data_IF_696493654915
#
_entry.id   IF_696493654915
#
_cell.length_a   1.000
_cell.length_b   1.000
_cell.length_c   1.000
_cell.angle_alpha   90.00
_cell.angle_beta   90.00
_cell.angle_gamma   90.00
#
_symmetry.space_group_name_H-M   'P 1'
#
loop_
_entity.id
_entity.type
_entity.pdbx_description
1 polymer ?
#
# COMPACT_ATOMS: atom_id res chain seq x y z
N UNK A 1 -10.57 11.33 -2.62
CA UNK A 1 -9.46 10.44 -3.05
C UNK A 1 -8.57 9.84 -2.28
N UNK A 2 -8.41 8.96 -1.86
CA UNK A 2 -6.95 7.92 -1.17
C UNK A 2 -5.83 7.90 -1.84
N UNK A 3 -4.88 8.78 -1.57
CA UNK A 3 -3.85 8.60 -2.15
C UNK A 3 -2.95 7.80 -1.28
N UNK A 4 -1.84 7.31 -2.05
CA UNK A 4 -0.79 6.49 -1.36
C UNK A 4 0.81 6.18 -1.76
N UNK A 5 1.57 6.04 -0.87
CA UNK A 5 2.84 6.33 -0.85
C UNK A 5 3.57 4.80 -1.14
N UNK A 6 2.91 4.00 -1.21
CA UNK A 6 3.18 2.30 -1.56
C UNK A 6 4.16 2.00 -2.46
N UNK A 7 4.50 2.91 -3.61
CA UNK A 7 5.59 2.51 -4.38
C UNK A 7 6.68 3.34 -3.91
N UNK A 8 6.67 4.12 -3.56
CA UNK A 8 7.80 5.29 -2.41
C UNK A 8 8.29 4.35 -1.19
N UNK A 9 7.78 3.82 -0.70
CA UNK A 9 7.67 3.18 0.33
C UNK A 9 8.74 1.64 0.13
N UNK A 10 8.20 1.28 -1.00
CA UNK A 10 8.49 -0.19 -1.68
C UNK A 10 10.19 0.09 -2.23
N UNK A 11 10.56 1.41 -3.34
CA UNK A 11 11.48 1.84 -3.55
C UNK A 11 12.53 1.69 -1.86
N UNK A 12 12.17 2.42 -1.07
CA UNK A 12 12.88 2.87 -0.22
C UNK A 12 13.30 1.68 0.57
N UNK A 13 12.58 0.73 0.47
CA UNK A 13 12.87 -0.48 1.03
C UNK A 13 13.61 -1.38 0.08
N UNK A 14 13.98 -1.49 -0.82
CA UNK A 14 13.98 -2.57 -2.24
C UNK A 14 13.49 -3.38 -2.96
N UNK A 15 12.30 -3.10 -2.51
CA UNK A 15 11.02 -4.33 -2.10
C UNK A 15 10.10 -3.93 -3.89
N UNK A 16 10.41 -5.37 -4.62
CA UNK A 16 9.43 -5.36 -5.77
C UNK A 16 7.94 -5.29 -5.36
N UNK A 17 6.89 -5.27 -5.76
CA UNK A 17 5.83 -5.60 -5.85
C UNK A 17 5.40 -6.79 -5.43
N UNK A 18 5.79 -7.75 -6.22
CA UNK A 18 5.73 -8.85 -5.82
C UNK A 18 6.61 -9.61 -4.32
N UNK A 19 7.20 -8.50 -3.88
CA UNK A 19 7.64 -8.86 -2.30
C UNK A 19 6.96 -7.98 -1.47
N UNK A 20 6.20 -7.00 -1.83
CA UNK A 20 5.16 -6.86 -0.77
C UNK A 20 3.98 -7.80 -1.03
N UNK A 21 3.24 -7.90 -2.11
CA UNK A 21 2.26 -8.82 -1.77
C UNK A 21 2.10 -9.98 -0.88
N UNK A 22 3.39 -10.31 -1.02
CA UNK A 22 3.66 -11.79 -0.23
C UNK A 22 3.66 -11.32 1.16
N UNK A 23 4.23 -10.44 1.42
CA UNK A 23 4.81 -9.81 2.57
C UNK A 23 3.38 -9.67 4.20
N UNK A 24 2.15 -8.94 3.05
CA UNK A 24 1.13 -8.64 3.31
C UNK A 24 -0.09 -9.95 3.21
N UNK A 25 0.15 -10.63 2.33
CA UNK A 25 -0.47 -12.18 1.81
C UNK A 25 -1.57 -11.50 1.28
N UNK A 26 -1.39 -10.45 -0.18
CA UNK A 26 -2.06 -10.25 -1.09
C UNK A 26 -1.79 -10.62 -2.73
N UNK A 27 -2.44 -10.55 -3.60
CA UNK A 27 -1.96 -11.10 -4.83
C UNK A 27 -1.06 -9.82 -5.45
N UNK A 28 -0.39 -10.09 -6.54
CA UNK A 28 0.37 -8.99 -7.19
C UNK A 28 -0.29 -7.37 -7.83
N UNK A 29 -0.96 -8.39 -8.43
CA UNK A 29 -2.01 -7.41 -8.92
C UNK A 29 -2.86 -6.57 -8.38
N UNK A 30 -3.12 -7.06 -7.06
CA UNK A 30 -3.72 -6.37 -5.64
C UNK A 30 -2.73 -5.05 -5.53
N UNK A 31 -1.61 -5.19 -5.45
CA UNK A 31 -0.84 -4.00 -5.07
C UNK A 31 -0.74 -3.12 -6.21
N UNK A 32 -0.34 -4.01 -7.41
CA UNK A 32 -0.36 -3.02 -8.47
C UNK A 32 -1.86 -2.01 -9.34
N UNK A 33 -2.85 -2.44 -8.51
CA UNK A 33 -3.90 -1.72 -8.45
C UNK A 33 -4.30 -0.95 -7.59
N UNK A 34 -3.91 -1.16 -6.15
CA UNK A 34 -4.08 0.00 -5.01
C UNK A 34 -3.05 0.61 -5.45
N UNK A 35 -1.85 0.31 -6.15
CA UNK A 35 -0.49 1.65 -6.45
C UNK A 35 -1.31 2.89 -7.83
N UNK A 36 -2.27 1.90 -8.22
CA UNK A 36 -2.44 3.08 -9.41
C UNK A 36 -3.84 3.53 -9.12
N UNK A 37 -4.57 3.36 -7.91
CA UNK A 37 -6.07 3.69 -7.76
C UNK A 37 -7.14 3.64 -8.25
N UNK A 38 -6.80 2.13 -9.07
CA UNK A 38 -7.80 1.32 -9.31
C UNK A 38 -8.66 0.96 -8.20
N UNK A 39 -8.36 0.43 -6.89
CA UNK A 39 -8.65 -0.09 -5.89
C UNK A 39 -8.58 0.44 -4.88
N UNK A 40 -9.45 0.55 -3.59
CA UNK A 40 -9.20 1.11 -2.35
C UNK A 40 -9.06 -0.04 -1.20
N UNK A 41 -8.46 -0.29 -0.57
CA UNK A 41 -7.88 -1.08 -0.01
C UNK A 41 -9.00 -0.70 1.08
N UNK A 42 -9.66 -2.29 2.24
CA UNK A 42 -10.43 -2.13 3.13
C UNK A 42 -9.81 -1.54 4.16
N UNK A 43 -10.18 -0.91 5.17
CA UNK A 43 -9.27 -0.44 6.35
C UNK A 43 -8.56 -1.77 7.02
N UNK A 44 -9.17 -2.71 7.29
CA UNK A 44 -8.33 -4.04 7.65
C UNK A 44 -7.14 -4.16 6.77
N UNK A 45 -7.20 -4.41 5.44
CA UNK A 45 -5.79 -4.32 4.44
C UNK A 45 -5.17 -3.27 4.22
N UNK A 46 -5.62 -1.95 4.60
CA UNK A 46 -4.44 -0.96 4.92
C UNK A 46 -4.17 -0.71 6.50
N UNK A 47 -4.16 -1.24 7.22
CA UNK A 47 -3.58 -1.60 8.63
C UNK A 47 -2.46 -2.08 8.16
N UNK A 48 -2.84 -3.82 7.74
CA UNK A 48 -1.58 -4.51 7.52
C UNK A 48 -0.99 -4.70 6.45
N UNK A 49 -0.85 -3.21 5.33
CA UNK A 49 -0.14 -2.62 4.80
C UNK A 49 1.08 -1.43 5.56
N UNK A 50 0.31 -0.95 6.17
CA UNK A 50 1.00 0.10 7.17
C UNK A 50 1.92 -0.69 8.01
N UNK A 51 1.74 -2.38 8.56
CA UNK A 51 2.50 -2.88 9.48
C UNK A 51 3.27 -3.38 8.86
N UNK A 52 3.34 -3.97 7.81
CA UNK A 52 4.20 -4.21 6.61
C UNK A 52 5.84 -3.41 6.71
N UNK A 53 5.72 -1.90 6.31
CA UNK A 53 5.98 -1.08 6.24
C UNK A 53 6.39 -0.41 7.38
N UNK A 54 5.88 -1.16 8.67
CA UNK A 54 6.63 -0.06 10.14
C UNK A 54 6.26 1.21 10.15
N UNK A 55 5.18 1.65 9.92
CA UNK A 55 4.91 3.02 9.97
C UNK A 55 2.97 3.11 10.47
N UNK A 56 3.38 4.60 10.58
CA UNK A 56 1.21 5.16 10.44
C UNK A 56 0.95 4.84 9.56
N UNK A 57 -0.69 4.29 9.82
CA UNK A 57 -1.11 3.95 8.21
C UNK A 57 -1.56 5.60 7.64
N UNK A 58 -1.59 6.71 8.80
CA UNK A 58 -1.52 7.97 7.91
C UNK A 58 -0.26 8.37 6.66
N UNK A 59 0.79 7.81 7.27
CA UNK A 59 2.04 7.80 6.82
C UNK A 59 2.30 6.97 5.24
N UNK A 60 1.35 6.04 5.05
CA UNK A 60 1.09 5.06 3.66
C UNK A 60 -0.31 5.82 2.97
N UNK A 61 -1.51 6.13 3.30
CA UNK A 61 -2.37 6.75 2.78
C UNK A 61 -2.70 8.13 2.96
N UNK A 62 -3.53 8.74 2.25
CA UNK A 62 -3.64 10.20 2.40
C UNK A 62 -4.98 10.10 1.77
N UNK A 63 -5.85 11.15 2.66
CA UNK A 63 -7.20 11.34 2.14
C UNK A 63 -7.24 12.56 1.70
N UNK A 64 -7.17 13.25 0.57
CA UNK A 64 -7.31 14.45 -0.50
C UNK A 64 -9.40 14.51 -0.74
N UNK A 65 -9.19 15.48 -0.44
CA UNK A 65 -10.91 16.33 -0.09
C UNK A 65 -10.86 16.95 -1.74
N UNK A 66 -12.13 17.10 -2.01
CA UNK A 66 -11.92 17.76 -3.69
C UNK A 66 -12.44 19.61 -3.39
#
# INVERSE_FOLDING_TARGET
LIHNRIKVLRAERDWTQADLAAKVGISRQAVISIEKYKYTPSLELAFKIAKVFDISINKVFEYEED
#
